data_IF_627147254060
#
_entry.id   IF_627147254060
#
_cell.length_a   1.000
_cell.length_b   1.000
_cell.length_c   1.000
_cell.angle_alpha   90.00
_cell.angle_beta   90.00
_cell.angle_gamma   90.00
#
_symmetry.space_group_name_H-M   'P 1'
#
loop_
_entity.id
_entity.type
_entity.pdbx_description
1 polymer ?
#
# COMPACT_ATOMS: atom_id res chain seq x y z
N UNK A 1 -7.91 7.19 3.61
CA UNK A 1 -6.89 6.40 3.72
C UNK A 1 -7.24 5.51 4.78
N UNK A 2 -7.05 4.29 5.26
CA UNK A 2 -7.13 3.67 6.43
C UNK A 2 -5.48 3.64 6.93
N UNK A 3 -4.95 4.10 8.12
CA UNK A 3 -3.73 3.48 8.76
C UNK A 3 -4.11 3.23 10.52
N UNK A 4 -3.66 2.19 10.52
CA UNK A 4 -4.02 1.90 12.11
C UNK A 4 -4.86 2.60 13.07
N UNK A 5 -6.55 2.33 12.64
CA UNK A 5 -6.78 2.61 13.95
C UNK A 5 -7.60 3.86 13.96
N UNK A 6 -6.79 4.35 12.84
CA UNK A 6 -7.22 6.15 12.25
C UNK A 6 -7.29 6.14 11.22
N UNK A 7 -9.02 6.37 10.94
CA UNK A 7 -9.37 6.57 9.75
C UNK A 7 -9.14 7.70 8.98
N UNK A 8 -7.94 8.34 8.29
CA UNK A 8 -7.73 9.49 7.68
C UNK A 8 -8.38 9.83 6.01
N UNK A 9 -9.74 10.52 6.11
CA UNK A 9 -10.44 10.91 4.93
C UNK A 9 -9.20 11.91 4.87
N UNK A 10 -8.93 11.44 3.01
CA UNK A 10 -7.37 12.99 2.34
C UNK A 10 -8.60 13.42 1.27
N UNK A 11 -8.87 14.90 1.01
CA UNK A 11 -9.82 15.45 0.33
C UNK A 11 -8.68 15.55 -1.17
N UNK A 12 -7.48 16.10 -0.78
CA UNK A 12 -7.25 16.21 -2.37
C UNK A 12 -5.68 15.44 -2.24
N UNK A 13 -4.92 15.42 -3.32
CA UNK A 13 -3.83 15.15 -3.78
C UNK A 13 -2.83 15.81 -3.04
N UNK A 14 -3.10 16.94 -2.68
CA UNK A 14 -1.30 17.81 -1.64
C UNK A 14 -1.54 17.09 -0.44
N UNK A 15 -3.59 16.45 0.20
CA UNK A 15 -3.50 16.28 1.68
C UNK A 15 -3.01 14.42 1.40
N UNK A 16 -2.94 13.92 0.13
CA UNK A 16 -2.64 12.50 0.27
C UNK A 16 -0.86 12.71 0.54
N UNK A 17 -0.19 13.56 -0.74
CA UNK A 17 1.27 13.42 -1.09
C UNK A 17 2.14 14.19 0.63
N UNK A 18 0.86 15.06 1.68
CA UNK A 18 1.40 15.81 2.69
C UNK A 18 1.68 14.10 3.81
N UNK A 19 0.27 13.24 4.04
CA UNK A 19 -0.11 12.18 4.67
C UNK A 19 1.08 10.98 4.32
N UNK A 20 1.50 10.68 3.23
CA UNK A 20 2.44 9.67 2.71
C UNK A 20 3.78 10.13 3.11
N UNK A 21 4.33 11.39 3.05
CA UNK A 21 4.86 11.70 3.79
C UNK A 21 5.60 12.03 5.24
N UNK A 22 4.29 12.13 5.95
CA UNK A 22 4.02 12.33 7.42
C UNK A 22 4.49 10.62 7.78
N UNK A 23 3.74 9.54 6.91
CA UNK A 23 3.90 8.27 7.48
C UNK A 23 5.47 8.00 7.15
N UNK A 24 6.26 8.56 5.87
CA UNK A 24 7.60 7.94 5.72
C UNK A 24 7.96 8.64 6.77
N UNK A 25 7.73 9.71 7.72
CA UNK A 25 9.10 10.46 8.53
C UNK A 25 8.61 9.88 9.83
N UNK A 26 7.55 9.47 10.15
CA UNK A 26 7.33 8.17 11.21
C UNK A 26 7.60 7.18 11.45
N UNK A 27 7.80 6.47 10.52
CA UNK A 27 8.37 5.20 10.17
C UNK A 27 10.41 5.30 10.44
N UNK A 28 10.78 6.67 10.40
CA UNK A 28 12.02 6.72 9.90
C UNK A 28 12.94 5.79 11.66
N UNK A 29 12.15 6.20 12.51
CA UNK A 29 12.45 5.71 13.60
C UNK A 29 11.88 4.34 14.17
N UNK A 30 11.15 3.64 13.56
CA UNK A 30 10.48 2.23 13.78
C UNK A 30 10.47 1.40 12.63
N UNK A 31 9.21 0.74 12.32
CA UNK A 31 9.06 -0.29 11.41
C UNK A 31 8.23 0.40 10.44
N UNK A 32 9.00 0.49 8.83
CA UNK A 32 8.14 0.66 7.99
C UNK A 32 6.58 0.25 8.31
N UNK A 33 5.74 1.04 7.33
CA UNK A 33 4.17 0.70 7.41
C UNK A 33 3.54 0.20 6.64
N UNK A 34 2.43 -0.52 6.21
CA UNK A 34 1.69 -0.82 5.72
C UNK A 34 -0.10 -0.26 5.95
N UNK A 35 -0.91 0.14 4.82
CA UNK A 35 -1.40 1.33 4.69
C UNK A 35 -2.66 0.57 4.14
N UNK A 36 -4.04 0.65 4.31
CA UNK A 36 -5.01 0.36 3.35
C UNK A 36 -5.69 1.72 2.78
N UNK A 37 -5.65 1.82 1.08
CA UNK A 37 -6.05 2.82 0.26
C UNK A 37 -7.38 2.50 -0.07
N UNK A 38 -8.42 2.90 0.38
CA UNK A 38 -9.78 2.66 0.02
C UNK A 38 -10.63 3.83 -1.07
N UNK A 39 -11.48 3.53 -1.60
CA UNK A 39 -12.37 4.88 -2.50
C UNK A 39 -12.82 5.43 -1.04
N UNK A 40 -13.18 6.71 -0.98
CA UNK A 40 -13.89 7.63 -0.02
C UNK A 40 -15.50 6.91 -0.23
N UNK A 41 -15.96 6.99 1.04
CA UNK A 41 -17.35 6.63 1.36
C UNK A 41 -17.30 5.03 2.07
N UNK A 42 -16.14 4.38 1.64
CA UNK A 42 -16.18 3.18 2.13
C UNK A 42 -15.34 2.97 3.39
N UNK A 43 -15.08 3.78 4.39
CA UNK A 43 -14.37 3.94 5.54
C UNK A 43 -14.98 3.19 6.81
N UNK A 44 -16.03 2.51 6.49
CA UNK A 44 -17.24 2.02 7.82
C UNK A 44 -17.04 0.66 7.17
N UNK A 45 -16.71 0.03 6.02
CA UNK A 45 -16.20 -1.16 5.61
C UNK A 45 -15.16 -1.85 6.15
N UNK A 46 -15.38 -3.17 6.43
CA UNK A 46 -13.82 -4.05 6.71
C UNK A 46 -13.89 -5.11 5.33
N UNK A 47 -12.92 -5.70 5.24
CA UNK A 47 -12.59 -6.98 4.15
C UNK A 47 -13.54 -7.74 4.51
N UNK A 48 -14.35 -8.01 5.57
CA UNK A 48 -15.40 -8.82 5.31
C UNK A 48 -16.68 -8.75 4.76
N UNK A 49 -17.04 -7.37 4.50
CA UNK A 49 -17.99 -7.39 3.81
C UNK A 49 -18.33 -7.61 2.73
N UNK A 50 -19.68 -8.15 2.25
CA UNK A 50 -19.80 -8.29 0.89
C UNK A 50 -19.65 -7.31 -0.13
N UNK A 51 -20.12 -5.94 -0.02
CA UNK A 51 -19.57 -4.74 -0.20
C UNK A 51 -18.27 -4.58 -0.28
N UNK A 52 -17.16 -4.55 0.01
CA UNK A 52 -15.85 -4.16 0.11
C UNK A 52 -15.30 -3.66 -1.16
N UNK A 53 -14.82 -2.66 -1.39
CA UNK A 53 -14.57 -1.91 -2.40
C UNK A 53 -12.94 -2.59 -3.00
N UNK A 54 -12.87 -2.67 -4.29
CA UNK A 54 -11.34 -2.73 -4.46
C UNK A 54 -10.51 -1.74 -4.46
N UNK A 55 -9.27 -2.35 -3.56
CA UNK A 55 -8.32 -1.35 -2.98
C UNK A 55 -7.01 -1.76 -3.12
N UNK A 56 -6.26 -0.77 -2.37
CA UNK A 56 -4.77 -0.97 -2.49
C UNK A 56 -4.39 -1.20 -0.95
N UNK A 57 -3.37 -2.46 -0.57
CA UNK A 57 -2.93 -2.16 0.46
C UNK A 57 -1.27 -2.08 0.04
N UNK A 58 -0.60 -1.51 0.57
CA UNK A 58 1.24 -0.46 0.04
C UNK A 58 2.10 -0.25 1.59
N UNK A 59 3.24 -0.92 1.61
CA UNK A 59 4.32 -0.90 2.22
C UNK A 59 4.66 0.41 2.02
N UNK A 60 5.11 1.31 2.76
CA UNK A 60 5.60 3.04 3.02
C UNK A 60 6.64 2.67 4.40
N UNK A 61 7.60 3.77 3.88
CA UNK A 61 8.86 4.01 4.94
C UNK A 61 9.58 2.96 4.96
N UNK A 62 10.08 2.06 4.09
CA UNK A 62 11.82 1.30 4.40
C UNK A 62 12.00 2.18 2.90
N UNK A 63 13.83 2.44 3.22
CA UNK A 63 14.53 3.67 2.29
C UNK A 63 14.32 2.86 0.51
N UNK A 64 14.63 1.81 0.81
CA UNK A 64 14.51 1.08 -0.31
C UNK A 64 13.60 0.20 -1.31
N UNK A 65 12.40 -0.57 -0.53
CA UNK A 65 11.67 -1.71 -0.88
C UNK A 65 10.24 -1.20 -0.61
N UNK A 66 9.44 -1.41 -0.86
CA UNK A 66 8.16 -0.99 -0.61
C UNK A 66 7.07 -2.33 -0.81
N UNK A 67 6.13 -2.47 -1.17
CA UNK A 67 5.04 -3.54 -1.74
C UNK A 67 3.82 -3.06 -1.65
N UNK A 68 3.22 -3.09 -2.75
CA UNK A 68 1.84 -3.08 -3.28
C UNK A 68 0.66 -4.24 -3.83
N UNK A 69 -0.25 -4.31 -2.96
CA UNK A 69 -1.14 -5.16 -3.02
C UNK A 69 -2.85 -4.80 -3.57
N UNK A 70 -3.28 -5.35 -4.47
CA UNK A 70 -4.34 -4.98 -5.13
C UNK A 70 -4.79 -6.05 -4.50
N UNK A 71 -6.33 -5.69 -3.89
CA UNK A 71 -7.20 -6.38 -3.34
C UNK A 71 -8.84 -6.07 -3.60
N UNK A 72 -9.06 -6.66 -5.12
CA UNK A 72 -10.10 -6.36 -6.08
C UNK A 72 -10.30 -7.41 -6.88
N UNK A 73 -11.04 -7.80 -8.13
CA UNK A 73 -10.99 -8.89 -8.70
C UNK A 73 -9.49 -8.88 -9.67
N UNK A 74 -9.36 -10.06 -9.81
CA UNK A 74 -8.05 -10.34 -9.87
C UNK A 74 -6.45 -9.84 -9.09
N UNK A 75 -6.97 -9.87 -7.95
CA UNK A 75 -5.67 -9.67 -6.40
C UNK A 75 -4.47 -10.13 -6.80
N UNK A 76 -3.43 -9.17 -6.39
CA UNK A 76 -2.32 -9.31 -6.33
C UNK A 76 -1.32 -8.90 -6.20
N UNK A 77 0.34 -8.93 -6.70
CA UNK A 77 1.10 -8.11 -6.31
C UNK A 77 1.39 -7.62 -7.17
N UNK A 78 1.51 -6.08 -7.07
CA UNK A 78 2.56 -5.37 -7.93
C UNK A 78 4.18 -5.59 -8.02
N UNK A 79 4.83 -5.68 -8.95
CA UNK A 79 6.28 -5.62 -9.12
C UNK A 79 6.81 -4.74 -10.09
N UNK A 80 8.12 -4.68 -10.12
CA UNK A 80 9.05 -3.96 -11.09
C UNK A 80 10.19 -4.78 -11.55
N UNK A 81 9.76 -4.97 -12.90
CA UNK A 81 10.10 -6.31 -13.47
C UNK A 81 11.95 -6.35 -13.23
N UNK A 82 12.86 -5.39 -12.98
CA UNK A 82 13.59 -4.86 -12.98
C UNK A 82 14.55 -4.66 -11.73
N UNK A 83 13.66 -4.85 -10.85
CA UNK A 83 13.72 -4.38 -9.32
C UNK A 83 14.24 -6.31 -8.54
N UNK A 84 15.12 -6.43 -7.89
CA UNK A 84 15.08 -7.92 -7.55
C UNK A 84 14.87 -8.25 -6.05
N UNK A 85 14.40 -9.28 -5.49
CA UNK A 85 13.47 -9.70 -4.31
C UNK A 85 14.07 -9.05 -3.29
N UNK A 86 13.19 -8.09 -2.56
CA UNK A 86 13.65 -7.82 -1.65
C UNK A 86 14.67 -8.66 -0.22
N UNK A 87 14.91 -8.12 0.66
CA UNK A 87 15.41 -8.53 1.95
C UNK A 87 14.16 -9.58 2.83
N UNK A 88 14.96 -10.70 3.22
CA UNK A 88 14.05 -11.52 4.11
C UNK A 88 13.37 -11.17 5.33
N UNK A 89 13.02 -11.54 5.68
CA UNK A 89 12.50 -10.83 6.85
C UNK A 89 12.20 -9.68 7.18
N UNK A 90 12.08 -8.17 6.17
CA UNK A 90 11.37 -7.27 6.40
C UNK A 90 9.89 -7.32 6.81
N UNK A 91 9.26 -6.30 7.34
CA UNK A 91 8.19 -6.69 8.21
C UNK A 91 7.74 -5.02 7.81
N UNK A 92 6.51 -5.05 8.04
CA UNK A 92 5.63 -4.04 8.10
C UNK A 92 4.37 -3.85 9.43
N UNK A 93 4.67 -2.44 9.65
CA UNK A 93 3.82 -3.00 10.91
C UNK A 93 2.01 -2.18 10.15
N UNK A 94 1.12 -3.15 10.32
CA UNK A 94 -0.26 -3.02 9.74
C UNK A 94 -0.94 -2.70 11.41
N UNK A 95 -0.96 -1.52 12.03
CA UNK A 95 -1.75 -1.10 13.33
C UNK A 95 -1.08 -2.05 14.44
N UNK A 96 0.03 -2.26 14.96
CA UNK A 96 0.63 -2.74 15.40
C UNK A 96 0.78 -4.58 15.23
N UNK A 97 0.26 -4.71 13.96
CA UNK A 97 0.49 -6.08 14.02
C UNK A 97 1.47 -6.69 12.55
N UNK A 98 2.77 -6.95 12.77
CA UNK A 98 3.60 -6.80 11.73
C UNK A 98 3.40 -7.81 10.86
N UNK A 99 2.96 -7.42 9.25
CA UNK A 99 2.36 -7.88 8.15
C UNK A 99 4.46 -8.58 7.95
N UNK A 100 4.43 -9.73 7.18
CA UNK A 100 5.57 -10.05 6.28
C UNK A 100 5.23 -10.71 4.98
N UNK A 101 5.60 -9.51 3.98
CA UNK A 101 5.45 -9.74 3.00
C UNK A 101 7.02 -10.52 2.42
N UNK A 102 6.50 -11.37 1.31
CA UNK A 102 7.82 -12.34 0.80
C UNK A 102 8.28 -12.04 0.04
N UNK A 103 9.94 -11.85 0.19
CA UNK A 103 10.85 -10.99 -0.78
C UNK A 103 9.91 -10.85 -2.29
N UNK A 104 9.57 -11.65 -3.02
CA UNK A 104 9.17 -11.46 -4.37
C UNK A 104 7.86 -10.17 -4.50
N UNK A 105 7.80 -10.36 -3.27
CA UNK A 105 6.15 -9.34 -3.00
C UNK A 105 6.91 -7.58 -2.55
N UNK A 106 8.19 -7.78 -2.60
CA UNK A 106 8.54 -6.42 -2.57
C UNK A 106 9.53 -5.56 -3.17
N UNK A 107 9.36 -6.14 -4.81
CA UNK A 107 9.89 -5.80 -5.74
C UNK A 107 9.19 -4.48 -6.17
N UNK A 108 8.66 -3.51 -5.59
CA UNK A 108 8.21 -1.99 -5.79
C UNK A 108 8.86 -1.33 -4.91
N UNK A 109 9.62 0.13 -5.30
CA UNK A 109 10.77 0.77 -4.78
C UNK A 109 9.58 1.74 -4.45
N UNK A 110 10.13 2.42 -3.16
CA UNK A 110 9.17 3.38 -2.47
C UNK A 110 8.53 4.42 -3.30
N UNK A 111 9.32 5.30 -4.62
CA UNK A 111 8.63 6.27 -5.22
C UNK A 111 6.97 5.57 -5.86
N UNK A 112 7.70 4.12 -6.47
CA UNK A 112 6.96 3.35 -7.57
C UNK A 112 5.89 2.88 -6.45
N UNK A 113 5.52 3.14 -5.08
CA UNK A 113 4.69 2.67 -3.80
C UNK A 113 3.39 4.17 -3.94
N UNK A 114 4.08 4.95 -3.77
CA UNK A 114 3.85 6.28 -3.88
C UNK A 114 2.96 6.87 -4.98
N UNK A 115 3.03 6.38 -6.33
CA UNK A 115 2.98 6.83 -7.44
C UNK A 115 1.63 6.02 -7.52
N UNK A 116 1.96 4.40 -6.90
CA UNK A 116 0.23 3.65 -6.92
C UNK A 116 -0.53 4.16 -6.58
N UNK A 117 -0.31 4.71 -4.80
CA UNK A 117 -1.97 5.30 -4.61
C UNK A 117 -2.26 6.62 -4.72
N UNK A 118 -1.02 7.12 -5.82
CA UNK A 118 -1.91 8.51 -6.14
C UNK A 118 -2.78 8.35 -8.05
N UNK A 119 -2.38 6.93 -8.59
CA UNK A 119 -2.80 6.48 -10.05
C UNK A 119 -4.31 5.99 -9.14
N UNK A 120 -4.17 4.96 -8.24
CA UNK A 120 -5.74 4.69 -7.55
C UNK A 120 -6.18 5.64 -7.44
N UNK A 121 -5.96 6.51 -6.20
CA UNK A 121 -6.63 7.73 -6.06
C UNK A 121 -7.59 8.50 -7.13
N UNK A 122 -7.18 8.37 -8.03
CA UNK A 122 -7.48 9.39 -9.01
C UNK A 122 -7.95 8.58 -10.16
N UNK A 123 -8.25 7.00 -10.29
CA UNK A 123 -8.67 6.46 -10.91
C UNK A 123 -9.33 5.61 -10.37
N UNK A 124 -9.51 5.02 -9.44
CA UNK A 124 -10.55 3.83 -8.39
C UNK A 124 -10.05 2.63 -9.00
N UNK A 125 -9.05 2.42 -9.77
CA UNK A 125 -8.63 1.22 -10.63
C UNK A 125 -7.04 0.85 -10.14
N UNK A 126 -7.02 -0.86 -10.80
CA UNK A 126 -5.72 -1.34 -10.70
C UNK A 126 -4.72 -0.37 -11.22
N UNK A 127 -3.10 0.35 -10.90
CA UNK A 127 -2.40 0.68 -11.53
C UNK A 127 -1.86 0.02 -12.18
N UNK A 128 -1.30 0.53 -13.28
CA UNK A 128 -1.35 0.65 -14.47
C UNK A 128 0.16 0.15 -14.75
N UNK A 129 1.58 0.67 -14.04
CA UNK A 129 2.75 1.79 -14.17
C UNK A 129 3.41 0.25 -13.51
N UNK A 130 2.86 -1.03 -13.28
CA UNK A 130 3.50 -2.11 -12.32
C UNK A 130 2.55 -3.26 -12.78
N UNK A 131 3.78 -4.03 -13.04
CA UNK A 131 2.99 -5.43 -13.59
C UNK A 131 2.46 -6.05 -12.18
N UNK A 132 1.88 -7.28 -12.21
CA UNK A 132 0.88 -8.01 -11.45
C UNK A 132 1.41 -9.33 -11.89
N UNK A 133 1.07 -10.05 -10.37
CA UNK A 133 1.43 -11.39 -9.91
C UNK A 133 0.48 -12.26 -8.92
N UNK A 134 -0.24 -13.02 -9.46
CA UNK A 134 -1.08 -13.06 -8.58
C UNK A 134 -1.37 -13.24 -7.29
N UNK A 135 -1.75 -13.42 -6.72
CA UNK A 135 -1.50 -13.49 -4.82
C UNK A 135 -1.76 -15.06 -4.93
N UNK A 136 -0.48 -15.90 -4.59
CA UNK A 136 -0.51 -17.10 -4.28
C UNK A 136 -0.84 -17.78 -3.13
#
# INVERSE_FOLDING_TARGET
MIWTGHTRTVATTADLAATLEEITIQTSTGLPMAVTVLPAGHEHLTPYDDDFPDCLEVGLGHPERAFVRWMGHDGGYGYQPDLPPGPAGLRFDYGGQPIHPEPHELRVSPPAARHAVEEFITTGQRPTHLLWQPAQ
#
